data_IF_026542084103
#
_entry.id   IF_026542084103
#
_cell.length_a   1.000
_cell.length_b   1.000
_cell.length_c   1.000
_cell.angle_alpha   90.00
_cell.angle_beta   90.00
_cell.angle_gamma   90.00
#
_symmetry.space_group_name_H-M   'P 1'
#
loop_
_entity.id
_entity.type
_entity.pdbx_description
1 polymer ?
#
# COMPACT_ATOMS: atom_id res chain seq x y z
N UNK A 1 -4.52 -30.35 10.07
CA UNK A 1 -4.27 -29.79 9.38
C UNK A 1 -3.48 -28.21 8.67
N UNK A 2 -2.60 -28.43 8.79
CA UNK A 2 -1.31 -28.06 8.73
C UNK A 2 -2.02 -26.33 7.38
N UNK A 3 -2.42 -24.92 7.98
CA UNK A 3 -2.88 -24.05 6.93
C UNK A 3 -1.39 -23.64 6.92
N UNK A 4 -0.59 -23.85 5.39
CA UNK A 4 0.30 -23.03 5.19
C UNK A 4 0.05 -21.59 4.89
N UNK A 5 0.64 -21.00 6.51
CA UNK A 5 0.98 -19.48 6.10
C UNK A 5 2.13 -19.31 5.18
N UNK A 6 1.68 -18.31 3.95
CA UNK A 6 2.77 -18.27 3.26
C UNK A 6 1.91 -18.86 1.78
N UNK A 7 0.63 -18.80 1.24
CA UNK A 7 0.48 -19.49 0.30
C UNK A 7 1.20 -18.60 -0.67
N UNK A 8 2.16 -18.39 -1.70
CA UNK A 8 2.27 -17.70 -3.01
C UNK A 8 1.65 -17.22 -3.74
N UNK A 9 0.53 -17.61 -3.72
CA UNK A 9 -0.85 -16.25 -3.98
C UNK A 9 -1.59 -15.72 -3.35
N UNK A 10 -1.21 -15.64 -2.48
CA UNK A 10 -1.77 -14.84 -0.78
C UNK A 10 -1.04 -13.58 -1.20
N UNK A 11 1.11 -13.89 -0.96
CA UNK A 11 1.46 -13.18 -1.36
C UNK A 11 1.92 -12.35 -2.81
N UNK A 12 1.70 -12.96 -3.34
CA UNK A 12 1.97 -12.73 -5.00
C UNK A 12 0.99 -11.76 -5.59
N UNK A 13 -0.32 -11.60 -5.00
CA UNK A 13 -1.07 -10.42 -5.18
C UNK A 13 -0.88 -8.92 -4.56
N UNK A 14 -1.28 -8.88 -3.66
CA UNK A 14 -0.41 -7.71 -2.43
C UNK A 14 0.99 -7.20 -3.49
N UNK A 15 2.11 -7.69 -3.42
CA UNK A 15 3.18 -7.81 -4.25
C UNK A 15 3.27 -7.25 -5.19
N UNK A 16 2.63 -8.03 -6.31
CA UNK A 16 2.34 -7.62 -7.71
C UNK A 16 1.68 -6.29 -7.60
N UNK A 17 0.67 -6.11 -7.17
CA UNK A 17 0.31 -4.59 -7.21
C UNK A 17 1.16 -3.52 -6.68
N UNK A 18 1.97 -3.86 -5.54
CA UNK A 18 2.94 -2.68 -5.06
C UNK A 18 3.89 -2.72 -6.19
N UNK A 19 4.22 -4.05 -7.06
CA UNK A 19 5.21 -3.59 -7.70
C UNK A 19 4.87 -3.00 -9.17
N UNK A 20 3.87 -2.83 -9.79
CA UNK A 20 2.76 -2.53 -10.98
C UNK A 20 2.99 -0.93 -10.26
N UNK A 21 2.12 -0.62 -9.30
CA UNK A 21 2.67 0.72 -8.70
C UNK A 21 3.78 1.46 -8.75
N UNK A 22 5.11 0.77 -8.37
CA UNK A 22 6.23 1.02 -8.34
C UNK A 22 6.49 1.04 -9.87
N UNK A 23 6.73 0.46 -10.36
CA UNK A 23 6.81 0.78 -11.93
C UNK A 23 5.87 1.78 -12.72
N UNK A 24 5.04 1.97 -12.05
CA UNK A 24 4.41 3.17 -13.15
C UNK A 24 4.84 4.15 -12.39
N UNK A 25 5.19 4.26 -11.40
CA UNK A 25 5.93 6.03 -10.68
C UNK A 25 7.03 5.99 -11.58
N UNK A 26 7.88 5.23 -11.47
CA UNK A 26 8.92 5.29 -11.73
C UNK A 26 9.39 5.52 -13.06
N UNK A 27 8.53 4.91 -14.12
CA UNK A 27 7.62 5.30 -16.09
C UNK A 27 7.10 6.93 -15.97
N UNK A 28 6.36 7.04 -14.55
CA UNK A 28 6.02 8.53 -14.72
C UNK A 28 6.93 9.68 -14.26
N UNK A 29 8.13 9.16 -13.28
CA UNK A 29 9.22 9.84 -13.11
C UNK A 29 10.08 10.61 -13.85
N UNK A 30 10.79 9.49 -14.50
CA UNK A 30 11.18 9.16 -15.52
C UNK A 30 10.96 10.40 -16.66
N UNK A 31 9.57 10.35 -17.55
CA UNK A 31 8.86 11.12 -18.37
C UNK A 31 8.85 12.35 -17.77
N UNK A 32 8.72 12.47 -16.53
CA UNK A 32 8.46 14.03 -16.29
C UNK A 32 10.07 14.88 -16.47
N UNK A 33 11.10 14.03 -16.09
CA UNK A 33 12.33 14.44 -15.75
C UNK A 33 12.85 14.67 -17.55
N UNK A 34 12.47 13.43 -18.25
CA UNK A 34 12.97 13.79 -19.91
C UNK A 34 12.23 14.92 -20.35
N UNK A 35 10.70 15.47 -19.98
CA UNK A 35 9.90 16.37 -20.60
C UNK A 35 10.42 17.45 -20.03
N UNK A 36 11.41 18.10 -18.98
CA UNK A 36 11.07 19.19 -18.22
C UNK A 36 12.28 18.70 -17.52
N UNK A 37 13.68 18.87 -17.68
CA UNK A 37 14.75 18.29 -16.80
C UNK A 37 15.27 19.80 -15.90
N UNK A 38 14.86 20.85 -16.49
CA UNK A 38 15.34 22.51 -15.56
C UNK A 38 14.54 22.41 -14.84
N UNK A 39 13.08 22.16 -14.71
CA UNK A 39 11.67 22.07 -13.65
C UNK A 39 11.57 21.17 -12.99
N UNK A 40 12.29 20.32 -13.28
CA UNK A 40 11.76 18.70 -12.67
C UNK A 40 12.44 18.61 -10.80
N UNK A 41 11.65 18.67 -10.35
CA UNK A 41 10.97 18.02 -9.00
C UNK A 41 10.88 16.88 -8.55
N UNK A 42 11.73 16.01 -7.37
CA UNK A 42 11.11 14.86 -7.10
C UNK A 42 10.22 14.90 -5.85
N UNK A 43 8.91 14.38 -6.72
CA UNK A 43 7.70 14.05 -5.60
C UNK A 43 7.54 12.78 -4.69
N UNK A 44 6.79 12.90 -3.80
CA UNK A 44 6.82 11.53 -3.09
C UNK A 44 5.62 10.73 -3.91
N UNK A 45 4.74 11.15 -4.66
CA UNK A 45 3.89 11.14 -5.73
C UNK A 45 4.18 12.03 -6.91
N UNK A 46 3.63 10.11 -7.84
CA UNK A 46 3.61 11.56 -9.24
C UNK A 46 2.39 11.58 -9.56
N UNK A 47 1.42 13.11 -9.67
CA UNK A 47 0.99 13.30 -10.44
C UNK A 47 0.78 12.68 -12.04
N UNK A 48 -0.07 11.49 -12.41
CA UNK A 48 -0.54 11.61 -14.12
C UNK A 48 -0.65 12.54 -14.88
N UNK A 49 0.23 13.43 -15.98
CA UNK A 49 0.20 14.13 -16.60
C UNK A 49 -1.39 13.45 -17.62
N UNK A 50 -2.38 13.83 -17.06
CA UNK A 50 -3.20 13.54 -18.27
C UNK A 50 -5.19 13.79 -17.35
N UNK A 51 -5.87 14.01 -17.70
CA UNK A 51 -7.36 13.79 -17.80
C UNK A 51 -7.49 15.60 -17.08
N UNK A 52 -7.23 16.72 -17.01
CA UNK A 52 -7.03 17.79 -16.62
C UNK A 52 -6.99 17.48 -14.70
N UNK A 53 -5.91 16.98 -14.39
CA UNK A 53 -5.53 17.09 -13.16
C UNK A 53 -6.64 16.25 -12.08
N UNK A 54 -7.59 15.68 -12.67
CA UNK A 54 -8.28 14.69 -12.07
C UNK A 54 -7.33 13.44 -11.43
N UNK A 55 -6.67 12.70 -12.15
CA UNK A 55 -5.69 11.89 -11.69
C UNK A 55 -4.56 12.23 -10.91
N UNK A 56 -4.54 13.33 -10.23
CA UNK A 56 -3.48 13.88 -9.77
C UNK A 56 -2.97 13.40 -8.36
N UNK A 57 -4.32 12.66 -7.76
CA UNK A 57 -4.19 11.59 -6.44
C UNK A 57 -4.40 10.57 -6.61
N UNK A 58 -4.42 9.41 -8.07
CA UNK A 58 -4.54 8.52 -8.14
C UNK A 58 -3.54 7.15 -7.59
N UNK A 59 -2.26 8.00 -7.57
CA UNK A 59 -1.04 6.60 -7.13
C UNK A 59 -1.43 6.81 -5.35
N UNK A 60 -2.17 7.73 -4.95
CA UNK A 60 -1.82 8.12 -3.16
C UNK A 60 -3.27 7.35 -3.00
N UNK A 61 -4.51 7.45 -3.53
CA UNK A 61 -5.71 6.67 -3.48
C UNK A 61 -5.57 4.76 -4.16
N UNK A 62 -4.64 4.72 -4.54
CA UNK A 62 -4.05 3.00 -4.80
C UNK A 62 -3.37 2.73 -3.77
N UNK A 63 -2.48 3.32 -3.00
CA UNK A 63 -1.83 2.89 -2.07
C UNK A 63 -2.22 3.29 -0.90
N UNK A 64 -3.34 3.58 -0.58
CA UNK A 64 -4.47 3.86 0.34
C UNK A 64 -5.35 2.90 0.76
N UNK A 65 -5.99 2.63 -0.64
CA UNK A 65 -6.76 2.06 -0.23
C UNK A 65 -6.50 0.67 -0.56
N UNK A 66 -5.77 -0.19 -1.62
CA UNK A 66 -4.92 -0.98 -1.50
C UNK A 66 -4.28 -1.26 -0.01
N UNK A 67 -3.27 -0.45 0.71
CA UNK A 67 -2.58 -0.87 1.88
C UNK A 67 -3.93 -1.21 3.09
N UNK A 68 -5.46 -0.40 3.11
CA UNK A 68 -6.39 -0.59 4.04
C UNK A 68 -6.95 -1.95 3.58
N UNK A 69 -7.00 -2.14 2.26
CA UNK A 69 -7.63 -3.78 2.05
C UNK A 69 -6.67 -5.01 2.34
N UNK A 70 -5.47 -4.42 2.27
CA UNK A 70 -4.72 -5.78 2.96
C UNK A 70 -4.53 -5.66 4.09
N UNK A 71 -4.61 -4.98 5.30
CA UNK A 71 -4.55 -4.88 6.49
C UNK A 71 -5.68 -5.44 7.03
N UNK A 72 -7.10 -4.97 6.44
CA UNK A 72 -7.99 -5.85 6.79
C UNK A 72 -8.01 -7.42 6.30
N UNK A 73 -7.25 -7.73 5.27
CA UNK A 73 -6.76 -8.86 5.09
C UNK A 73 -6.63 -9.70 6.18
N UNK A 74 -5.15 -8.93 6.18
CA UNK A 74 -4.37 -10.03 7.51
C UNK A 74 -4.55 -9.95 8.72
N UNK A 75 -5.33 -8.38 9.07
CA UNK A 75 -6.14 -8.74 10.09
C UNK A 75 -6.99 -9.40 10.67
N UNK A 76 -7.87 -9.40 9.70
CA UNK A 76 -9.46 -10.43 10.08
C UNK A 76 -9.87 -11.66 9.59
N UNK A 77 -8.65 -11.74 8.39
CA UNK A 77 -8.88 -13.19 7.91
C UNK A 77 -7.55 -14.24 8.25
N UNK A 78 -6.41 -14.03 8.39
CA UNK A 78 -5.73 -14.56 9.07
C UNK A 78 -5.77 -14.48 10.59
N UNK A 79 -6.30 -13.77 11.37
CA UNK A 79 -6.64 -14.10 12.93
C UNK A 79 -7.67 -14.83 13.07
N UNK A 80 -8.39 -15.23 12.15
CA UNK A 80 -9.54 -16.09 12.52
C UNK A 80 -10.56 -15.59 13.53
N UNK A 81 -10.22 -13.80 14.35
CA UNK A 81 -10.77 -13.65 15.34
C UNK A 81 -10.57 -14.17 16.35
N UNK A 82 -9.19 -14.87 16.71
CA UNK A 82 -8.70 -15.82 17.92
C UNK A 82 -7.09 -15.06 18.43
N UNK A 83 -7.99 -14.04 18.26
CA UNK A 83 -6.38 -12.73 19.01
C UNK A 83 -6.25 -13.10 20.10
N UNK A 84 -7.10 -13.89 21.07
CA UNK A 84 -6.37 -14.21 22.31
C UNK A 84 -6.77 -15.50 22.56
N UNK A 85 -6.03 -16.37 23.27
CA UNK A 85 -6.38 -17.22 23.51
C UNK A 85 -5.72 -17.64 24.32
N UNK A 86 -6.58 -18.24 25.47
CA UNK A 86 -6.31 -18.24 26.98
C UNK A 86 -5.51 -16.81 27.46
N UNK A 87 -5.64 -15.74 27.59
CA UNK A 87 -5.40 -14.84 28.03
C UNK A 87 -3.90 -13.80 27.21
N UNK A 88 -3.65 -14.81 26.32
CA UNK A 88 -2.49 -14.33 25.65
C UNK A 88 -2.43 -14.24 24.17
N UNK A 89 -2.10 -13.17 23.86
CA UNK A 89 -1.56 -12.84 22.55
C UNK A 89 -0.88 -14.26 21.78
N UNK A 90 -1.89 -14.93 20.58
CA UNK A 90 -1.70 -16.08 20.04
C UNK A 90 0.02 -15.95 19.30
N UNK A 91 0.97 -16.45 19.50
CA UNK A 91 2.26 -16.39 19.12
C UNK A 91 1.93 -16.50 17.43
N UNK A 92 1.05 -17.75 16.96
CA UNK A 92 1.03 -18.13 15.83
C UNK A 92 0.41 -16.94 14.57
N UNK A 93 -0.16 -15.71 15.19
CA UNK A 93 -0.39 -15.14 14.50
C UNK A 93 0.28 -13.52 14.95
N UNK A 94 1.26 -13.36 15.34
CA UNK A 94 2.27 -12.35 15.77
C UNK A 94 2.53 -11.70 14.36
N UNK A 95 3.07 -12.71 13.57
CA UNK A 95 3.41 -12.22 12.04
C UNK A 95 2.27 -11.40 11.06
N UNK A 96 1.08 -12.02 11.27
CA UNK A 96 -0.11 -11.28 10.58
C UNK A 96 -0.21 -9.54 10.93
N UNK A 97 -0.21 -9.99 12.76
CA UNK A 97 0.31 -8.20 13.17
C UNK A 97 0.61 -7.41 12.76
N UNK A 98 2.06 -7.76 13.11
CA UNK A 98 3.58 -7.19 12.11
C UNK A 98 3.55 -6.42 11.15
N UNK A 99 2.52 -7.25 9.93
CA UNK A 99 2.35 -7.09 8.72
C UNK A 99 0.74 -6.33 8.57
N UNK A 100 0.29 -6.26 9.18
CA UNK A 100 -0.91 -5.34 9.91
C UNK A 100 -0.54 -4.16 10.18
N UNK A 101 0.35 -4.22 10.79
CA UNK A 101 1.09 -2.88 11.25
C UNK A 101 2.04 -2.14 10.46
N UNK A 102 3.07 -2.76 9.28
CA UNK A 102 3.10 -2.22 8.32
C UNK A 102 2.54 -1.57 7.09
N UNK A 103 1.45 -2.35 7.07
CA UNK A 103 0.70 -2.13 5.91
C UNK A 103 -0.60 -0.71 6.67
N UNK A 104 -0.77 -0.95 7.55
CA UNK A 104 -1.24 0.35 8.48
C UNK A 104 -0.38 1.75 8.07
N UNK A 105 0.74 1.78 8.27
CA UNK A 105 1.51 2.97 8.46
C UNK A 105 1.97 3.14 6.72
N UNK A 106 1.42 2.47 5.55
CA UNK A 106 1.60 3.04 4.63
C UNK A 106 -0.09 3.75 4.06
N UNK A 107 -1.04 3.22 4.95
CA UNK A 107 -2.42 3.42 4.86
C UNK A 107 -2.33 5.10 5.62
N UNK A 108 -1.89 5.45 6.31
CA UNK A 108 -1.87 6.80 6.94
C UNK A 108 -0.89 7.59 6.44
N UNK A 109 -0.27 7.12 5.77
CA UNK A 109 1.10 8.05 4.72
C UNK A 109 -0.15 8.48 3.70
N UNK A 110 -0.41 7.65 2.75
CA UNK A 110 -1.42 7.96 1.89
C UNK A 110 -2.71 8.75 2.01
N UNK A 111 -2.92 9.09 3.43
CA UNK A 111 -4.17 9.67 3.86
C UNK A 111 -3.34 10.81 3.78
N UNK A 112 -2.22 11.03 4.80
CA UNK A 112 -2.09 12.04 5.36
C UNK A 112 -1.49 13.20 3.99
N UNK A 113 -1.19 11.97 3.30
CA UNK A 113 -0.26 13.06 1.84
C UNK A 113 -1.47 13.84 0.81
N UNK A 114 -2.54 12.83 1.19
CA UNK A 114 -3.78 13.66 0.52
C UNK A 114 -4.26 14.56 1.08
N UNK A 115 -4.84 14.35 2.47
CA UNK A 115 -4.82 15.75 2.88
C UNK A 115 -4.37 16.75 2.92
N UNK A 116 -2.59 16.80 2.77
CA UNK A 116 -2.24 17.87 2.79
C UNK A 116 -1.78 18.66 1.52
N UNK A 117 -2.54 17.98 0.33
CA UNK A 117 -2.84 18.51 -0.82
C UNK A 117 -4.20 19.39 -1.23
N UNK A 118 -5.43 18.70 0.04
CA UNK A 118 -6.90 19.22 -0.25
C UNK A 118 -6.62 20.63 1.01
N UNK A 119 -5.72 20.50 1.70
CA UNK A 119 -5.87 22.05 2.56
C UNK A 119 -4.53 23.16 1.87
#
# INVERSE_FOLDING_TARGET
>A
RRKTMGSFKGHALPGTLFLIIGVWHMWSTIMRYVSNPKSFRVRMWNPVPGFDGKLKYFELYVIAVGSFIDMCIEFLYSTHLKIIVNGVLNPSHMNDFEHAGMLLMFFLLGLVAIFSETT
#
